data_IF_025598996706
#
_entry.id   IF_025598996706
#
_cell.length_a   1.000
_cell.length_b   1.000
_cell.length_c   1.000
_cell.angle_alpha   90.00
_cell.angle_beta   90.00
_cell.angle_gamma   90.00
#
_symmetry.space_group_name_H-M   'P 1'
#
loop_
_entity.id
_entity.type
_entity.pdbx_description
1 polymer ?
#
# COMPACT_ATOMS: atom_id res chain seq x y z
N UNK A 1 -36.30 -55.01 -1.79
CA UNK A 1 -36.23 -55.69 -3.11
C UNK A 1 -35.20 -54.33 -3.21
N UNK A 2 -34.51 -54.14 -3.68
CA UNK A 2 -32.80 -53.89 -3.99
C UNK A 2 -32.79 -53.14 -5.57
N UNK A 3 -32.10 -51.80 -5.29
CA UNK A 3 -31.72 -51.35 -6.85
C UNK A 3 -30.74 -50.24 -5.81
N UNK A 4 -29.31 -50.27 -5.79
CA UNK A 4 -27.92 -50.25 -6.68
C UNK A 4 -28.11 -48.91 -7.57
N UNK A 5 -26.58 -48.58 -7.70
CA UNK A 5 -26.05 -47.32 -8.04
C UNK A 5 -25.94 -47.84 -9.79
N UNK A 6 -25.40 -46.21 -10.92
CA UNK A 6 -24.13 -46.05 -10.70
C UNK A 6 -24.45 -44.77 -12.15
N UNK A 7 -23.73 -44.02 -11.92
CA UNK A 7 -24.15 -42.44 -12.89
C UNK A 7 -23.31 -42.36 -14.28
N UNK A 8 -23.50 -41.58 -15.43
CA UNK A 8 -23.02 -40.87 -16.66
C UNK A 8 -23.77 -40.77 -17.81
N UNK A 9 -23.92 -39.94 -18.61
CA UNK A 9 -22.61 -38.64 -18.71
C UNK A 9 -23.05 -37.60 -19.92
N UNK A 10 -22.75 -36.10 -19.63
CA UNK A 10 -22.87 -35.34 -19.75
C UNK A 10 -23.39 -35.32 -21.77
N UNK A 11 -24.14 -34.26 -22.06
CA UNK A 11 -24.74 -34.01 -23.24
C UNK A 11 -24.52 -32.76 -23.07
N UNK A 12 -24.24 -31.28 -23.62
CA UNK A 12 -24.76 -30.60 -24.31
C UNK A 12 -26.15 -29.70 -24.49
N UNK A 13 -26.58 -28.71 -23.71
CA UNK A 13 -27.80 -28.47 -24.23
C UNK A 13 -27.18 -27.29 -25.16
N UNK A 14 -27.73 -27.33 -26.67
CA UNK A 14 -27.87 -26.49 -27.58
C UNK A 14 -29.20 -24.87 -27.16
N UNK A 15 -28.74 -23.84 -26.60
CA UNK A 15 -29.11 -22.88 -26.51
C UNK A 15 -28.85 -22.22 -28.08
N UNK A 16 -30.39 -22.23 -28.67
CA UNK A 16 -31.00 -21.85 -29.78
C UNK A 16 -30.82 -20.12 -29.94
N UNK A 17 -30.15 -19.66 -30.77
CA UNK A 17 -29.63 -17.72 -30.77
C UNK A 17 -31.13 -17.05 -30.98
N UNK A 18 -31.31 -15.99 -30.59
CA UNK A 18 -32.31 -15.03 -30.33
C UNK A 18 -32.12 -14.34 -31.79
N UNK A 19 -33.52 -14.41 -32.78
CA UNK A 19 -33.63 -13.08 -34.34
C UNK A 19 -33.97 -12.19 -33.49
N UNK A 20 -33.31 -10.93 -33.23
CA UNK A 20 -33.68 -9.58 -33.32
C UNK A 20 -34.67 -9.15 -34.34
N UNK A 21 -35.76 -8.28 -34.35
CA UNK A 21 -36.80 -8.07 -34.81
C UNK A 21 -37.06 -6.60 -34.38
N UNK A 22 -36.79 -5.59 -35.31
CA UNK A 22 -37.11 -4.30 -35.46
C UNK A 22 -37.96 -3.49 -36.35
N UNK A 23 -38.72 -3.06 -36.20
CA UNK A 23 -39.78 -2.24 -36.93
C UNK A 23 -39.16 -0.91 -37.25
N UNK A 24 -39.23 -0.62 -38.61
CA UNK A 24 -39.27 0.63 -39.77
C UNK A 24 -40.22 0.67 -40.30
N UNK A 25 -40.83 2.04 -40.33
CA UNK A 25 -41.58 2.80 -41.69
C UNK A 25 -41.89 1.10 -42.76
N UNK A 26 -42.63 0.10 -42.34
CA UNK A 26 -43.85 -0.90 -43.46
C UNK A 26 -42.36 -1.62 -43.60
N UNK A 27 -41.34 -2.05 -43.53
CA UNK A 27 -40.27 -3.04 -44.42
C UNK A 27 -39.58 -3.92 -43.51
N UNK A 28 -40.03 -5.12 -43.53
CA UNK A 28 -39.17 -6.58 -42.70
C UNK A 28 -37.89 -6.91 -43.10
N UNK A 29 -37.17 -5.80 -42.48
CA UNK A 29 -35.56 -6.54 -42.86
C UNK A 29 -34.78 -7.04 -42.03
N UNK A 30 -34.56 -8.50 -42.27
CA UNK A 30 -34.04 -9.70 -41.94
C UNK A 30 -32.34 -9.83 -41.98
N UNK A 31 -31.72 -8.96 -40.35
CA UNK A 31 -30.30 -8.85 -39.96
C UNK A 31 -29.75 -10.22 -39.63
N UNK A 32 -28.97 -10.75 -40.61
CA UNK A 32 -27.96 -11.51 -40.47
C UNK A 32 -27.10 -11.72 -39.40
N UNK A 33 -26.73 -12.47 -38.12
CA UNK A 33 -25.73 -12.68 -37.48
C UNK A 33 -24.31 -11.62 -37.79
N UNK A 34 -23.85 -10.87 -37.48
CA UNK A 34 -22.12 -10.89 -38.25
C UNK A 34 -21.21 -12.13 -37.80
N UNK A 35 -20.83 -12.48 -39.22
CA UNK A 35 -19.87 -13.83 -38.92
C UNK A 35 -18.96 -14.13 -37.61
N UNK A 36 -19.29 -14.61 -36.95
CA UNK A 36 -18.45 -14.68 -35.65
C UNK A 36 -17.21 -14.71 -36.15
N UNK A 37 -16.43 -13.97 -35.84
CA UNK A 37 -14.89 -13.64 -36.22
C UNK A 37 -13.95 -14.25 -35.18
N UNK A 38 -13.53 -15.73 -34.49
CA UNK A 38 -12.85 -16.03 -33.63
C UNK A 38 -11.79 -15.33 -33.39
N UNK A 39 -10.90 -14.49 -34.21
CA UNK A 39 -9.61 -14.34 -34.12
C UNK A 39 -9.50 -12.83 -33.00
N UNK A 40 -11.36 -11.80 -33.18
CA UNK A 40 -11.00 -10.83 -32.68
C UNK A 40 -11.84 -10.56 -31.13
N UNK A 41 -12.80 -12.37 -30.82
CA UNK A 41 -12.82 -12.29 -29.85
C UNK A 41 -12.05 -12.96 -28.74
N UNK A 42 -10.85 -14.01 -29.45
CA UNK A 42 -9.40 -14.26 -28.43
C UNK A 42 -8.98 -12.69 -28.30
N UNK A 43 -8.92 -11.74 -28.95
CA UNK A 43 -7.66 -10.86 -28.27
C UNK A 43 -8.59 -9.72 -27.47
N UNK A 44 -9.90 -9.78 -27.98
CA UNK A 44 -10.89 -9.24 -26.74
C UNK A 44 -11.27 -9.74 -25.58
N UNK A 45 -10.93 -11.18 -25.32
CA UNK A 45 -10.52 -11.51 -24.40
C UNK A 45 -9.37 -11.79 -23.70
N UNK A 46 -8.14 -11.82 -24.63
CA UNK A 46 -6.52 -11.78 -23.94
C UNK A 46 -6.46 -10.23 -23.45
N UNK A 47 -6.53 -8.98 -24.07
CA UNK A 47 -6.97 -8.02 -23.51
C UNK A 47 -7.54 -7.60 -22.19
N UNK A 48 -8.76 -8.29 -22.34
CA UNK A 48 -10.01 -8.44 -20.89
C UNK A 48 -8.75 -9.35 -19.77
N UNK A 49 -8.29 -10.29 -20.37
CA UNK A 49 -7.48 -11.27 -19.39
C UNK A 49 -6.13 -10.37 -18.53
N UNK A 50 -5.56 -9.45 -19.48
CA UNK A 50 -4.55 -8.94 -19.10
C UNK A 50 -4.84 -7.68 -18.66
N UNK A 51 -6.13 -7.24 -18.94
CA UNK A 51 -6.62 -5.86 -17.55
C UNK A 51 -6.96 -6.39 -16.69
N UNK A 52 -7.81 -7.55 -16.56
CA UNK A 52 -7.93 -8.19 -15.14
C UNK A 52 -7.30 -8.97 -14.31
N UNK A 53 -5.75 -9.01 -15.02
CA UNK A 53 -4.74 -9.71 -14.34
C UNK A 53 -3.93 -8.61 -13.49
N UNK A 54 -3.97 -7.54 -13.81
CA UNK A 54 -3.21 -5.95 -13.55
C UNK A 54 -3.92 -5.60 -12.23
N UNK A 55 -5.15 -6.41 -11.72
CA UNK A 55 -5.65 -5.70 -10.42
C UNK A 55 -5.73 -6.69 -9.50
N UNK A 56 -4.94 -7.29 -9.28
CA UNK A 56 -4.28 -7.94 -7.96
C UNK A 56 -2.99 -7.55 -7.66
N UNK A 57 -2.27 -6.49 -8.42
CA UNK A 57 -0.89 -6.47 -7.88
C UNK A 57 -1.30 -5.35 -7.04
N UNK A 58 -0.30 -5.50 -5.51
CA UNK A 58 -0.47 -3.80 -5.24
C UNK A 58 0.07 -2.99 -5.71
N UNK A 59 -0.16 -1.64 -5.56
CA UNK A 59 0.22 -0.27 -6.16
C UNK A 59 1.93 -0.44 -5.33
N UNK A 60 2.81 0.20 -6.67
CA UNK A 60 3.98 0.29 -6.30
C UNK A 60 4.39 1.85 -5.58
N UNK A 61 4.46 1.87 -4.38
CA UNK A 61 4.46 3.33 -3.78
C UNK A 61 6.55 3.19 -4.00
N UNK A 62 6.44 4.90 -4.76
CA UNK A 62 8.15 4.75 -4.92
C UNK A 62 8.38 6.65 -4.71
N UNK A 63 9.05 6.76 -3.30
CA UNK A 63 9.46 7.67 -2.67
C UNK A 63 11.22 8.16 -2.80
N UNK A 64 11.39 9.47 -2.65
CA UNK A 64 12.78 9.89 -2.26
C UNK A 64 12.67 9.87 -0.67
N UNK A 65 13.59 9.31 -0.08
CA UNK A 65 13.90 9.67 1.23
C UNK A 65 15.49 10.09 1.59
N UNK A 66 15.31 11.45 2.66
CA UNK A 66 16.78 11.49 2.70
C UNK A 66 16.48 11.60 4.20
N UNK A 67 17.49 11.64 4.75
CA UNK A 67 18.09 11.69 6.38
C UNK A 67 18.68 13.41 6.98
N UNK A 68 18.04 14.13 7.40
CA UNK A 68 18.31 14.84 8.50
C UNK A 68 19.32 14.65 9.30
N UNK A 69 20.69 15.48 10.01
CA UNK A 69 21.47 15.02 10.80
C UNK A 69 20.58 14.96 12.14
N UNK A 70 20.09 15.95 12.68
CA UNK A 70 19.68 16.40 14.03
C UNK A 70 18.09 17.42 13.57
N UNK A 71 18.23 18.00 14.96
CA UNK A 71 16.60 18.76 15.01
C UNK A 71 16.93 20.29 14.54
N UNK A 72 17.91 20.58 14.65
CA UNK A 72 18.73 21.85 13.96
C UNK A 72 18.12 22.04 12.18
N UNK A 73 18.76 21.08 11.64
CA UNK A 73 18.89 20.74 10.61
C UNK A 73 17.10 20.68 10.43
N UNK A 74 16.50 19.93 10.92
CA UNK A 74 14.78 19.98 10.57
C UNK A 74 13.76 21.25 10.74
N UNK A 75 14.56 21.81 11.92
CA UNK A 75 14.01 22.51 12.23
C UNK A 75 13.93 23.26 11.18
N UNK A 76 15.28 24.18 10.87
CA UNK A 76 15.80 25.29 9.12
C UNK A 76 14.67 24.78 8.19
N UNK A 77 15.16 23.68 8.17
CA UNK A 77 14.20 23.27 6.72
C UNK A 77 12.52 23.85 7.08
N UNK A 78 12.42 23.13 8.09
CA UNK A 78 11.01 23.36 8.65
C UNK A 78 10.21 25.19 8.46
N UNK A 79 11.55 25.98 8.86
CA UNK A 79 11.73 27.36 8.52
C UNK A 79 10.77 27.77 7.32
N UNK A 80 11.97 27.17 6.02
CA UNK A 80 12.27 27.22 4.60
C UNK A 80 11.32 27.36 4.38
N UNK A 81 10.58 26.06 4.53
CA UNK A 81 8.96 25.54 3.97
C UNK A 81 7.94 26.38 4.24
N UNK A 82 7.50 27.31 6.05
CA UNK A 82 6.89 27.54 6.53
C UNK A 82 5.79 28.30 5.90
N UNK A 83 6.47 28.84 4.23
CA UNK A 83 5.07 29.24 3.12
C UNK A 83 4.07 28.13 2.49
N UNK A 84 4.73 27.20 2.73
CA UNK A 84 3.87 26.01 1.98
C UNK A 84 3.69 25.06 2.60
N UNK A 85 3.34 25.23 4.01
CA UNK A 85 2.60 24.40 5.16
C UNK A 85 1.07 24.01 4.53
N UNK A 86 0.97 23.02 4.96
CA UNK A 86 -0.55 22.55 4.43
C UNK A 86 -1.16 22.18 5.51
N UNK A 87 -0.41 21.00 6.36
CA UNK A 87 -0.56 20.88 7.51
C UNK A 87 0.23 19.76 8.76
N UNK A 88 -0.13 19.51 9.43
CA UNK A 88 0.53 18.62 10.45
C UNK A 88 0.06 17.51 10.71
N UNK A 89 0.67 16.35 11.03
CA UNK A 89 0.02 14.88 11.15
C UNK A 89 0.77 14.35 13.03
N UNK A 90 -0.06 13.98 13.69
CA UNK A 90 0.37 13.63 14.79
C UNK A 90 0.22 12.04 14.38
N UNK A 91 1.27 11.14 13.86
CA UNK A 91 0.78 9.51 14.07
C UNK A 91 1.25 8.96 15.19
N UNK A 92 0.44 7.77 15.26
CA UNK A 92 1.11 6.48 16.26
C UNK A 92 1.22 5.70 15.41
N UNK A 93 2.44 4.61 14.90
CA UNK A 93 2.40 3.86 13.96
C UNK A 93 2.76 2.75 14.79
N UNK A 94 1.77 1.58 15.19
CA UNK A 94 1.95 0.16 15.65
C UNK A 94 2.00 -0.76 14.60
N UNK A 95 2.60 -1.59 14.61
CA UNK A 95 3.06 -3.00 13.80
C UNK A 95 2.52 -4.26 14.59
N UNK A 96 2.40 -5.35 13.59
CA UNK A 96 1.85 -6.38 14.12
C UNK A 96 2.50 -7.51 13.01
N UNK A 97 3.18 -8.49 13.36
CA UNK A 97 3.88 -9.91 13.01
C UNK A 97 2.59 -11.33 13.30
N UNK A 98 3.04 -12.00 12.96
CA UNK A 98 2.38 -14.07 13.03
C UNK A 98 3.16 -13.95 13.89
N UNK A 99 2.81 -14.56 15.06
CA UNK A 99 3.47 -15.60 15.95
C UNK A 99 4.89 -15.76 15.93
N UNK A 100 5.40 -16.75 14.52
CA UNK A 100 6.62 -17.20 14.00
C UNK A 100 6.86 -16.21 13.21
N UNK A 101 7.15 -14.81 13.65
CA UNK A 101 7.73 -13.67 12.38
C UNK A 101 7.69 -14.17 11.21
N UNK A 102 6.62 -14.75 10.84
CA UNK A 102 5.94 -14.95 9.10
C UNK A 102 6.15 -13.82 8.15
N UNK A 103 5.45 -12.15 9.16
CA UNK A 103 5.81 -11.18 7.90
C UNK A 103 7.19 -10.63 8.02
N UNK A 104 8.02 -10.63 8.93
CA UNK A 104 9.16 -10.17 8.80
C UNK A 104 10.22 -11.00 8.03
N UNK A 105 10.13 -12.34 7.92
CA UNK A 105 11.15 -13.44 7.52
C UNK A 105 10.43 -13.56 6.01
N UNK A 106 9.58 -12.81 6.08
CA UNK A 106 9.16 -12.41 4.10
C UNK A 106 9.39 -11.01 3.78
N UNK A 107 9.93 -10.02 4.64
CA UNK A 107 9.97 -8.63 4.14
C UNK A 107 8.89 -8.08 3.85
N UNK A 108 7.86 -8.40 5.49
CA UNK A 108 6.71 -7.38 4.87
C UNK A 108 6.13 -6.81 6.38
N UNK A 109 5.83 -5.70 6.33
CA UNK A 109 5.34 -4.78 7.14
C UNK A 109 3.42 -5.12 7.51
N UNK A 110 3.02 -5.31 8.75
CA UNK A 110 1.53 -4.79 8.94
C UNK A 110 1.26 -3.98 9.93
N UNK A 111 1.10 -2.99 9.78
CA UNK A 111 1.21 -1.51 10.42
C UNK A 111 -0.56 -0.94 10.81
N UNK A 112 -0.80 -1.05 11.71
CA UNK A 112 -1.88 -0.19 11.92
C UNK A 112 -1.68 1.13 12.43
N UNK A 113 -2.11 2.70 11.69
CA UNK A 113 -1.87 3.61 11.63
C UNK A 113 -2.77 4.33 12.21
N UNK A 114 -2.53 5.47 13.71
CA UNK A 114 -3.55 5.88 13.92
C UNK A 114 -3.09 7.81 14.03
N UNK A 115 -3.99 8.51 13.51
CA UNK A 115 -3.43 9.87 13.52
C UNK A 115 -4.58 10.67 14.37
N UNK A 116 -3.73 11.75 14.22
CA UNK A 116 -4.40 12.79 15.60
C UNK A 116 -5.27 12.88 16.43
N UNK A 117 -4.98 11.99 17.42
CA UNK A 117 -5.56 11.66 18.75
C UNK A 117 -6.69 10.83 18.41
N UNK A 118 -7.02 9.53 17.44
CA UNK A 118 -8.07 8.39 16.95
C UNK A 118 -8.98 9.21 15.82
N UNK A 119 -8.39 10.27 15.02
CA UNK A 119 -9.42 11.32 14.46
C UNK A 119 -9.31 10.23 13.21
N UNK A 120 -8.24 9.42 12.67
CA UNK A 120 -8.50 8.69 11.24
C UNK A 120 -7.49 7.46 11.93
N UNK A 121 -8.03 6.48 11.19
CA UNK A 121 -7.01 5.39 11.39
C UNK A 121 -6.63 4.35 9.68
N UNK A 122 -5.49 3.67 9.57
CA UNK A 122 -5.08 3.40 8.71
C UNK A 122 -4.60 1.82 8.39
N UNK A 123 -5.35 0.71 7.70
CA UNK A 123 -4.36 -0.72 7.84
C UNK A 123 -3.03 -0.59 7.00
N UNK A 124 -2.38 -1.28 7.13
CA UNK A 124 -1.06 -0.74 5.70
C UNK A 124 -0.55 -2.38 5.70
N UNK A 125 -0.27 -2.85 4.53
CA UNK A 125 0.91 -3.78 4.16
C UNK A 125 1.91 -3.36 3.45
N UNK A 126 2.84 -3.01 4.02
CA UNK A 126 4.05 -3.16 2.94
C UNK A 126 4.77 -3.94 2.84
N UNK A 127 5.49 -4.56 1.48
CA UNK A 127 5.94 -5.83 1.48
C UNK A 127 7.18 -5.20 0.44
N UNK A 128 8.24 -6.19 0.03
CA UNK A 128 9.49 -6.54 -0.72
C UNK A 128 10.20 -5.51 -1.15
N UNK A 129 10.61 -3.89 0.38
CA UNK A 129 11.45 -3.10 0.25
C UNK A 129 12.65 -3.17 -0.69
N UNK A 130 12.87 -2.07 -1.75
CA UNK A 130 13.76 -2.02 -2.11
C UNK A 130 14.14 -0.49 -2.24
N UNK A 131 15.33 0.27 -1.08
CA UNK A 131 16.00 1.21 -1.01
C UNK A 131 17.40 1.14 -1.71
N UNK A 132 17.60 2.01 -2.49
CA UNK A 132 19.24 2.79 -3.17
C UNK A 132 18.64 3.65 -3.31
N UNK A 133 19.90 4.40 -3.50
CA UNK A 133 20.57 5.84 -3.55
C UNK A 133 19.38 6.74 -3.15
N UNK A 134 18.74 7.19 -1.94
CA UNK A 134 17.79 7.41 -1.83
C UNK A 134 16.17 7.37 -2.17
N UNK A 135 16.64 6.68 -2.81
CA UNK A 135 15.04 6.14 -3.72
C UNK A 135 14.48 4.93 -2.98
N UNK A 136 12.65 5.06 -2.75
CA UNK A 136 12.87 3.86 -1.82
C UNK A 136 11.51 3.31 -2.94
N UNK A 137 11.60 1.69 -3.38
CA UNK A 137 10.24 1.18 -3.37
C UNK A 137 9.57 0.23 -3.20
N UNK A 138 8.46 0.19 -3.19
CA UNK A 138 8.11 -0.52 -2.06
C UNK A 138 6.23 -1.06 -2.50
N UNK A 139 6.01 -2.30 -2.68
CA UNK A 139 4.58 -2.94 -2.62
C UNK A 139 3.87 -2.44 -1.43
N UNK A 140 2.85 -1.48 -1.68
CA UNK A 140 1.89 -0.80 -0.60
C UNK A 140 0.84 -1.22 -1.19
N UNK A 141 0.10 -1.59 0.44
CA UNK A 141 -1.43 -1.62 0.14
C UNK A 141 -2.37 -0.98 1.47
N UNK A 142 -2.76 -0.16 1.41
CA UNK A 142 -3.64 0.86 2.56
C UNK A 142 -5.17 -0.07 2.38
N UNK A 143 -5.88 0.17 3.47
CA UNK A 143 -6.89 0.05 3.67
C UNK A 143 -7.42 0.98 4.79
N UNK A 144 -8.79 2.17 5.09
CA UNK A 144 -9.15 2.62 6.31
C UNK A 144 -9.86 1.47 7.19
N UNK A 145 -9.51 1.93 8.05
CA UNK A 145 -9.88 0.86 9.54
C UNK A 145 -10.55 1.74 10.51
N UNK A 146 -11.38 1.40 11.22
CA UNK A 146 -12.00 2.23 12.12
C UNK A 146 -11.55 2.33 13.37
N UNK A 147 -10.95 3.58 14.12
CA UNK A 147 -9.80 3.31 14.99
C UNK A 147 -10.36 2.48 16.00
N UNK A 148 -11.38 2.76 16.53
CA UNK A 148 -11.61 1.53 18.06
C UNK A 148 -11.65 0.15 17.30
N UNK A 149 -11.90 -0.47 16.46
CA UNK A 149 -11.17 -1.41 15.57
C UNK A 149 -9.95 -1.29 15.89
N UNK A 150 -8.78 -1.25 14.84
CA UNK A 150 -7.86 -0.75 15.40
C UNK A 150 -7.39 -0.67 17.03
N UNK A 151 -7.54 -0.04 17.96
CA UNK A 151 -7.57 0.05 19.00
C UNK A 151 -7.64 -1.60 19.64
N UNK A 152 -8.80 -2.13 19.80
CA UNK A 152 -9.48 -3.37 19.73
C UNK A 152 -8.22 -4.48 19.70
N UNK A 153 -7.74 -4.04 18.24
CA UNK A 153 -6.74 -5.01 17.99
C UNK A 153 -5.22 -4.99 18.15
N UNK A 154 -5.08 -3.39 18.52
CA UNK A 154 -3.75 -3.33 19.71
C UNK A 154 -3.85 -4.11 21.36
N UNK A 155 -4.75 -4.11 21.43
CA UNK A 155 -5.14 -4.99 23.23
C UNK A 155 -5.37 -5.98 22.69
N UNK A 156 -5.95 -6.27 22.10
CA UNK A 156 -5.92 -8.14 21.64
C UNK A 156 -5.61 -8.53 19.85
N UNK A 157 -4.20 -8.77 19.61
CA UNK A 157 -3.91 -8.97 18.07
C UNK A 157 -4.63 -9.69 17.68
N UNK A 158 -4.81 -10.87 18.36
CA UNK A 158 -5.65 -12.24 17.41
C UNK A 158 -7.68 -11.22 17.12
N UNK A 159 -7.84 -10.32 17.04
CA UNK A 159 -9.27 -10.09 16.67
C UNK A 159 -8.91 -9.39 15.01
N UNK A 160 -8.08 -9.19 14.33
CA UNK A 160 -7.18 -9.13 13.12
C UNK A 160 -7.97 -10.37 12.67
N UNK A 161 -8.01 -11.78 13.08
CA UNK A 161 -8.71 -12.90 12.53
C UNK A 161 -10.37 -12.64 12.14
N UNK A 162 -10.64 -11.63 13.18
CA UNK A 162 -12.47 -11.32 12.90
C UNK A 162 -12.80 -11.27 11.40
N UNK A 163 -11.41 -10.18 10.95
CA UNK A 163 -11.81 -8.77 10.20
C UNK A 163 -12.16 -9.40 8.61
N UNK A 164 -13.01 -10.24 8.39
CA UNK A 164 -12.72 -11.42 7.13
C UNK A 164 -13.38 -10.32 5.74
N UNK A 165 -13.56 -8.78 5.91
CA UNK A 165 -13.85 -8.01 5.05
C UNK A 165 -12.91 -7.25 4.36
N UNK A 166 -11.38 -7.52 5.41
CA UNK A 166 -10.20 -6.93 4.86
C UNK A 166 -9.60 -7.65 3.70
N UNK A 167 -9.32 -6.92 2.71
CA UNK A 167 -8.41 -7.88 1.56
C UNK A 167 -7.00 -7.92 2.27
N UNK A 168 -6.62 -6.76 2.89
CA UNK A 168 -5.07 -7.07 3.94
C UNK A 168 -4.68 -8.09 4.12
N UNK A 169 -5.90 -8.31 4.90
CA UNK A 169 -5.75 -9.61 6.40
C UNK A 169 -5.97 -10.57 5.40
N UNK A 170 -6.92 -10.98 4.35
CA UNK A 170 -7.03 -12.00 3.20
C UNK A 170 -5.80 -12.25 2.75
N UNK A 171 -5.06 -11.06 2.45
CA UNK A 171 -3.58 -11.22 1.49
C UNK A 171 -2.66 -12.04 2.59
N UNK A 172 -2.65 -11.25 4.08
CA UNK A 172 -2.00 -11.85 4.81
C UNK A 172 -1.80 -13.03 5.42
N UNK A 173 -3.26 -13.48 5.38
CA UNK A 173 -3.40 -15.00 5.78
C UNK A 173 -3.04 -16.22 4.65
N UNK A 174 -3.20 -15.58 3.44
CA UNK A 174 -3.06 -16.18 2.37
C UNK A 174 -1.53 -16.85 1.40
N UNK A 175 -0.72 -14.94 1.55
CA UNK A 175 0.60 -15.13 1.12
C UNK A 175 2.14 -15.38 2.26
N UNK A 176 1.83 -15.25 3.27
CA UNK A 176 2.14 -15.48 4.62
C UNK A 176 1.56 -16.41 5.40
N UNK A 177 1.22 -16.76 4.76
CA UNK A 177 0.60 -18.24 5.96
C UNK A 177 0.04 -17.91 7.87
N UNK A 178 -0.64 -16.81 8.04
CA UNK A 178 -0.48 -16.73 8.88
C UNK A 178 -1.44 -17.83 9.98
N UNK A 179 -1.62 -18.22 10.40
CA UNK A 179 -2.43 -19.73 11.11
C UNK A 179 -3.15 -19.47 12.25
N UNK A 180 -3.11 -20.30 12.87
CA UNK A 180 -4.51 -20.36 14.46
C UNK A 180 -3.53 -19.62 15.32
N UNK A 181 -1.71 -19.82 15.48
CA UNK A 181 -1.29 -18.79 16.34
C UNK A 181 -1.54 -17.40 16.17
N UNK A 182 -2.11 -17.02 15.08
CA UNK A 182 -2.51 -16.05 14.95
C UNK A 182 -1.53 -14.60 15.21
N UNK A 183 -1.76 -13.52 15.55
CA UNK A 183 -0.79 -11.93 15.31
C UNK A 183 -0.21 -11.94 16.88
N UNK A 184 0.60 -11.21 16.83
CA UNK A 184 1.56 -10.58 18.17
C UNK A 184 1.53 -8.83 17.33
N UNK A 185 1.55 -7.81 18.53
CA UNK A 185 1.69 -6.86 18.53
C UNK A 185 2.87 -6.61 18.92
N UNK A 186 3.75 -5.95 17.52
CA UNK A 186 5.46 -5.50 18.14
C UNK A 186 5.68 -4.16 18.78
N UNK A 187 4.48 -3.44 19.13
CA UNK A 187 4.94 -1.89 19.66
C UNK A 187 4.94 -1.10 18.21
N UNK A 188 5.46 0.00 18.66
CA UNK A 188 5.24 1.20 17.62
C UNK A 188 6.18 2.30 18.30
N UNK A 189 6.25 3.34 17.58
CA UNK A 189 6.54 5.05 17.42
C UNK A 189 5.44 5.76 17.05
N UNK A 190 5.81 7.07 17.46
CA UNK A 190 5.20 8.23 16.89
C UNK A 190 5.73 8.73 16.02
N UNK A 191 5.10 9.41 15.16
CA UNK A 191 6.14 10.54 13.81
C UNK A 191 5.07 11.82 14.14
N UNK A 192 5.70 13.06 13.88
CA UNK A 192 5.47 14.10 13.43
C UNK A 192 5.34 14.38 12.35
N UNK A 193 4.40 14.38 11.08
CA UNK A 193 4.48 14.80 9.78
C UNK A 193 4.36 15.99 9.28
N UNK A 194 4.70 16.89 9.10
CA UNK A 194 4.73 18.53 8.27
C UNK A 194 4.43 18.03 7.39
N UNK A 195 3.66 18.52 6.47
CA UNK A 195 3.05 18.74 4.81
C UNK A 195 3.32 19.50 3.86
N UNK A 196 4.24 19.46 3.21
CA UNK A 196 3.98 20.94 2.34
C UNK A 196 3.92 21.01 0.63
N UNK A 197 3.55 21.78 0.34
CA UNK A 197 3.32 21.65 -1.18
C UNK A 197 4.31 22.70 -1.84
N UNK A 198 5.14 22.41 -2.33
CA UNK A 198 6.28 23.20 -2.76
C UNK A 198 6.84 22.93 -4.33
N UNK A 199 7.59 23.44 -5.19
CA UNK A 199 7.09 23.73 -6.63
C UNK A 199 6.07 22.96 -7.27
N UNK A 200 4.69 22.66 -6.88
CA UNK A 200 4.08 21.18 -7.17
C UNK A 200 4.50 19.83 -6.77
N UNK A 201 5.70 19.81 -5.83
CA UNK A 201 5.73 18.37 -5.47
C UNK A 201 5.15 18.49 -3.49
N UNK A 202 4.35 17.22 -3.26
CA UNK A 202 4.40 16.96 -1.79
C UNK A 202 5.23 16.76 -1.08
N UNK A 203 6.03 17.48 -0.01
CA UNK A 203 6.69 16.92 0.85
C UNK A 203 6.51 16.62 1.82
N UNK A 204 7.02 15.69 2.82
CA UNK A 204 7.10 15.30 4.15
C UNK A 204 8.11 15.08 4.81
N UNK A 205 7.86 15.93 5.70
CA UNK A 205 8.85 16.23 6.31
C UNK A 205 8.40 15.50 8.03
N UNK A 206 9.23 14.40 8.66
CA UNK A 206 9.15 13.86 9.34
C UNK A 206 10.61 14.19 11.31
N UNK A 207 9.21 13.90 11.64
CA UNK A 207 10.01 14.00 13.11
C UNK A 207 9.94 12.27 14.06
N UNK A 208 10.73 11.42 13.48
CA UNK A 208 10.05 9.99 14.19
C UNK A 208 10.69 9.62 15.86
N UNK A 209 9.96 9.18 16.65
CA UNK A 209 10.21 10.02 17.99
C UNK A 209 10.00 8.09 18.69
N UNK A 210 11.45 7.58 18.66
CA UNK A 210 11.42 6.05 18.98
C UNK A 210 11.93 6.55 20.74
N UNK A 211 11.66 5.53 21.24
CA UNK A 211 12.11 5.40 22.70
C UNK A 211 13.63 5.57 22.98
N UNK A 212 14.58 5.18 22.26
CA UNK A 212 15.93 5.31 21.92
C UNK A 212 16.41 6.57 20.91
N UNK A 213 15.80 7.88 20.70
CA UNK A 213 15.59 8.62 20.39
C UNK A 213 15.12 8.94 19.11
N UNK A 214 15.29 10.07 18.58
CA UNK A 214 15.08 11.29 17.06
C UNK A 214 15.28 10.57 16.23
N UNK A 215 14.55 10.59 14.68
CA UNK A 215 15.05 10.26 13.64
C UNK A 215 14.47 11.51 12.55
N UNK A 216 14.84 12.33 11.45
CA UNK A 216 14.33 13.14 11.10
C UNK A 216 14.41 12.86 9.82
N UNK A 217 13.66 12.89 9.00
CA UNK A 217 13.52 12.17 7.35
C UNK A 217 12.59 13.76 6.38
N UNK A 218 12.97 13.52 5.46
CA UNK A 218 12.36 14.37 4.25
C UNK A 218 12.02 12.75 3.15
N UNK A 219 10.74 12.99 3.04
CA UNK A 219 10.18 12.07 2.00
C UNK A 219 9.21 12.95 0.84
N UNK A 220 9.14 12.61 -0.08
CA UNK A 220 8.60 12.72 -1.30
C UNK A 220 8.35 11.70 -2.24
N UNK A 221 6.67 11.27 -2.51
CA UNK A 221 6.52 10.18 -3.48
C UNK A 221 6.63 11.18 -4.91
N UNK A 222 6.83 10.03 -5.91
CA UNK A 222 6.89 10.78 -7.11
C UNK A 222 7.33 9.46 -8.23
N UNK A 223 6.50 9.96 -9.31
CA UNK A 223 7.00 8.57 -10.79
C UNK A 223 8.04 9.24 -11.07
N UNK A 224 8.88 10.59 -10.97
CA UNK A 224 9.98 11.02 -11.39
C UNK A 224 11.03 10.97 -10.44
N UNK A 225 11.22 10.18 -9.53
CA UNK A 225 11.63 10.06 -8.31
C UNK A 225 13.35 10.55 -8.57
N UNK A 226 14.09 10.30 -9.21
CA UNK A 226 15.42 11.21 -9.90
C UNK A 226 15.77 12.19 -10.30
N UNK A 227 14.46 12.60 -10.86
CA UNK A 227 14.76 14.65 -11.07
C UNK A 227 13.70 14.79 -9.30
N UNK A 228 13.06 14.52 -8.68
CA UNK A 228 12.65 14.74 -7.51
C UNK A 228 14.12 14.50 -6.41
N UNK A 229 14.53 13.82 -6.43
CA UNK A 229 15.76 14.00 -5.57
C UNK A 229 16.80 15.09 -5.90
N UNK A 230 17.45 15.03 -7.64
CA UNK A 230 17.98 16.04 -7.81
C UNK A 230 18.09 17.76 -7.39
N UNK A 231 16.15 17.92 -7.48
CA UNK A 231 15.68 18.99 -7.14
C UNK A 231 15.94 18.96 -5.74
N UNK A 232 15.45 17.86 -4.77
CA UNK A 232 15.80 18.16 -3.10
C UNK A 232 17.37 18.51 -2.74
N UNK A 233 18.53 17.80 -3.32
CA UNK A 233 19.34 18.01 -3.29
C UNK A 233 19.92 19.28 -3.09
N UNK A 234 19.42 20.13 -4.54
CA UNK A 234 19.93 21.28 -4.50
C UNK A 234 19.34 22.48 -3.54
N UNK A 235 18.18 22.19 -3.43
CA UNK A 235 17.17 22.93 -2.13
C UNK A 235 18.21 22.98 -0.84
N UNK A 236 18.31 21.57 -0.73
CA UNK A 236 19.01 21.06 0.66
C UNK A 236 20.71 22.05 0.76
N UNK A 237 21.45 21.93 -0.11
CA UNK A 237 22.65 21.98 -0.53
C UNK A 237 22.85 24.13 -0.16
N UNK A 238 22.32 24.58 -1.03
CA UNK A 238 21.59 26.14 -1.26
C UNK A 238 21.45 26.64 -0.13
N UNK A 239 20.46 25.52 0.77
CA UNK A 239 20.22 26.66 1.49
C UNK A 239 20.95 26.03 3.43
N UNK A 240 22.35 25.19 2.82
CA UNK A 240 23.63 24.61 4.11
C UNK A 240 22.83 23.88 4.72
N UNK A 241 22.19 23.32 4.07
CA UNK A 241 21.09 21.68 5.22
C UNK A 241 22.13 20.17 4.68
N UNK A 242 22.68 19.88 5.49
CA UNK A 242 23.51 18.30 5.48
C UNK A 242 22.27 17.04 5.42
N UNK A 243 22.29 16.12 4.76
CA UNK A 243 21.85 15.00 4.49
C UNK A 243 22.31 13.83 4.22
N UNK A 244 21.74 12.91 4.26
CA UNK A 244 22.09 11.80 3.61
C UNK A 244 20.96 10.78 3.18
N UNK A 245 21.40 10.04 2.09
CA UNK A 245 20.47 9.10 1.37
C UNK A 245 19.75 7.90 2.75
N UNK A 246 18.32 7.81 3.24
CA UNK A 246 18.32 6.89 4.56
C UNK A 246 18.80 5.58 3.63
N UNK A 247 18.98 4.86 4.61
CA UNK A 247 19.17 3.22 4.48
C UNK A 247 18.57 2.23 4.50
N UNK A 248 17.16 3.11 5.62
CA UNK A 248 16.45 1.57 6.25
C UNK A 248 15.56 2.39 6.40
N UNK A 249 14.09 1.55 6.42
CA UNK A 249 12.88 2.67 7.01
C UNK A 249 13.02 2.59 8.35
N UNK A 250 11.95 3.52 8.38
CA UNK A 250 11.66 3.50 10.11
C UNK A 250 11.32 2.50 10.80
N UNK A 251 10.36 1.33 10.27
CA UNK A 251 10.27 0.05 10.89
C UNK A 251 11.94 -0.67 10.93
N UNK A 252 12.40 -0.98 9.94
CA UNK A 252 13.85 -1.28 9.91
C UNK A 252 14.93 -0.75 11.21
N UNK A 253 14.19 0.59 11.04
CA UNK A 253 15.39 1.31 12.50
C UNK A 253 14.30 1.22 13.99
N UNK A 254 13.38 1.05 14.51
CA UNK A 254 12.58 0.74 15.61
C UNK A 254 13.15 -0.90 15.73
N UNK A 255 12.94 -1.76 14.85
CA UNK A 255 13.55 -3.06 15.18
C UNK A 255 14.73 -3.57 15.43
N UNK A 256 15.65 -2.64 15.08
CA UNK A 256 17.14 -2.21 15.68
C UNK A 256 17.29 -2.18 16.87
N UNK A 257 16.18 -1.27 17.52
CA UNK A 257 16.33 -0.63 18.64
C UNK A 257 17.63 0.34 18.91
N UNK A 258 18.02 1.04 17.70
CA UNK A 258 18.74 1.84 17.71
C UNK A 258 18.94 2.87 16.25
N UNK A 259 19.54 4.21 16.68
CA UNK A 259 19.47 5.00 15.54
C UNK A 259 20.34 5.00 14.60
N UNK A 260 20.34 4.96 13.66
CA UNK A 260 21.54 4.74 12.54
C UNK A 260 22.42 5.87 12.51
N UNK A 261 23.74 5.56 12.37
CA UNK A 261 24.88 6.59 12.23
C UNK A 261 24.91 7.57 10.98
N UNK A 262 24.38 8.43 10.95
CA UNK A 262 24.55 9.81 10.01
C UNK A 262 26.27 9.61 9.16
#
# INVERSE_FOLDING_TARGET
>A
MSLRLIPNSGHSFHLRRPTFLRFNNHRLIVFSPPKHNPSLSLRAESSARERFSNLNEPPMEVEVKLRLPDSSSHQKLSDLLSPHHIKTHNQQNIFFDGANAELSSNLAVLRIRFYDDDSHCVLSLKAKPVISGGISRIEEHEEPLEPSIGRACVEEPNRMQLMEWSKILERVKKEYGIGREGFVCLGGFRNVRRVYEWKGLKLELDETIFDFGRNYEMECESEEPERVMDLLEEFLKENGIDYSYSKASKFAIFRSGKLPTF
#
